data_IF_901952996079
#
_entry.id   IF_901952996079
#
_cell.length_a   1.000
_cell.length_b   1.000
_cell.length_c   1.000
_cell.angle_alpha   90.00
_cell.angle_beta   90.00
_cell.angle_gamma   90.00
#
_symmetry.space_group_name_H-M   'P 1'
#
loop_
_entity.id
_entity.type
_entity.pdbx_description
1 polymer ?
#
# COMPACT_ATOMS: atom_id res chain seq x y z
N UNK A 1 -22.90 -0.91 -3.67
CA UNK A 1 -21.69 -1.15 -3.27
C UNK A 1 -21.63 -1.04 -1.87
N UNK A 2 -20.37 -2.01 -1.55
CA UNK A 2 -20.66 -2.89 -0.37
C UNK A 2 -19.20 -1.56 0.23
N UNK A 3 -19.72 -0.32 1.25
CA UNK A 3 -18.84 0.50 1.55
C UNK A 3 -17.54 0.24 2.04
N UNK A 4 -17.45 -1.47 3.09
CA UNK A 4 -15.89 -2.19 2.83
C UNK A 4 -15.15 -2.22 1.88
N UNK A 5 -15.26 -1.97 0.28
CA UNK A 5 -14.50 -2.17 -1.00
C UNK A 5 -13.65 -0.84 -0.86
N UNK A 6 -13.57 0.03 -0.29
CA UNK A 6 -13.14 0.96 -0.27
C UNK A 6 -11.64 0.83 0.48
N UNK A 7 -11.67 0.11 1.42
CA UNK A 7 -10.67 -0.13 2.43
C UNK A 7 -9.41 -0.96 1.50
N UNK A 8 -9.52 -1.57 0.40
CA UNK A 8 -8.72 -2.59 -0.31
C UNK A 8 -8.26 -1.59 -1.51
N UNK A 9 -9.22 -0.99 -1.90
CA UNK A 9 -8.33 -0.25 -3.52
C UNK A 9 -7.47 1.13 -2.37
N UNK A 10 -8.02 1.78 -0.93
CA UNK A 10 -7.06 2.07 -0.48
C UNK A 10 -5.28 1.68 -0.35
N UNK A 11 -5.61 0.62 0.58
CA UNK A 11 -4.64 -0.18 -0.14
C UNK A 11 -3.59 -0.91 -1.02
N UNK A 12 -4.56 -0.81 -2.13
CA UNK A 12 -3.76 -1.20 -3.73
C UNK A 12 -3.07 0.43 -3.92
N UNK A 13 -3.89 1.16 -3.90
CA UNK A 13 -3.33 2.82 -4.41
C UNK A 13 -2.18 3.16 -3.25
N UNK A 14 -1.90 2.62 -2.57
CA UNK A 14 -0.75 3.15 -1.17
C UNK A 14 0.35 1.76 -1.86
N UNK A 15 0.16 0.52 -2.40
CA UNK A 15 0.90 0.00 -2.75
C UNK A 15 1.56 -0.18 -3.97
N UNK A 16 0.53 0.91 -4.82
CA UNK A 16 1.08 0.82 -5.92
C UNK A 16 2.20 2.69 -6.26
N UNK A 17 1.86 3.17 -4.96
CA UNK A 17 2.98 4.19 -4.78
C UNK A 17 3.96 3.94 -3.87
N UNK A 18 4.54 2.71 -3.24
CA UNK A 18 5.33 2.41 -2.39
C UNK A 18 6.35 1.72 -3.43
N UNK A 19 5.49 1.07 -4.79
CA UNK A 19 6.41 0.04 -5.57
C UNK A 19 7.04 1.16 -6.83
N UNK A 20 6.25 2.18 -7.17
CA UNK A 20 6.69 2.92 -8.12
C UNK A 20 7.39 4.52 -7.87
N UNK A 21 6.83 4.75 -6.51
CA UNK A 21 7.37 6.09 -6.30
C UNK A 21 7.90 6.00 -4.69
N UNK A 22 9.11 4.99 -4.40
CA UNK A 22 9.44 4.63 -3.45
C UNK A 22 10.01 5.41 -2.27
N UNK A 23 10.85 6.74 -3.27
CA UNK A 23 11.02 7.78 -2.67
C UNK A 23 10.06 8.81 -1.80
N UNK A 24 8.83 8.62 -2.34
CA UNK A 24 8.09 9.47 -1.73
C UNK A 24 7.33 8.90 -0.58
N UNK A 25 7.20 7.05 -0.92
CA UNK A 25 7.19 6.44 0.19
C UNK A 25 7.74 6.93 1.28
N UNK A 26 9.04 6.51 1.32
CA UNK A 26 9.92 6.99 2.40
C UNK A 26 9.97 8.28 2.81
N UNK A 27 9.43 9.30 2.53
CA UNK A 27 9.32 10.70 2.79
C UNK A 27 8.10 10.26 3.58
N UNK A 28 7.00 9.94 3.19
CA UNK A 28 6.12 9.85 3.98
C UNK A 28 5.83 9.33 5.08
N UNK A 29 6.88 8.00 5.01
CA UNK A 29 6.68 7.65 6.70
C UNK A 29 7.89 7.46 7.28
N UNK A 30 9.25 8.04 6.70
CA UNK A 30 10.20 8.56 7.96
C UNK A 30 11.06 9.66 7.42
N UNK A 31 11.19 10.52 6.38
CA UNK A 31 12.01 10.61 5.75
C UNK A 31 11.68 12.31 6.25
N UNK A 32 10.08 12.63 6.21
CA UNK A 32 9.65 13.83 7.34
C UNK A 32 10.88 14.49 8.34
N UNK A 33 11.41 13.37 8.90
CA UNK A 33 11.76 12.66 10.37
C UNK A 33 12.83 13.39 10.40
N UNK A 34 13.90 13.46 9.00
CA UNK A 34 15.14 14.31 8.89
C UNK A 34 15.59 15.29 8.18
N UNK A 35 16.21 15.76 8.69
CA UNK A 35 16.79 17.13 7.91
C UNK A 35 17.62 16.80 6.77
N UNK A 36 17.08 17.42 5.24
CA UNK A 36 17.76 17.17 4.18
C UNK A 36 18.52 15.68 4.14
N UNK A 37 18.31 14.84 4.16
CA UNK A 37 18.97 13.35 4.01
C UNK A 37 17.97 12.24 2.73
N UNK A 38 19.22 12.24 2.22
CA UNK A 38 18.41 11.20 0.79
C UNK A 38 18.35 9.88 1.58
N UNK A 39 17.11 9.20 1.10
CA UNK A 39 17.03 7.71 1.00
C UNK A 39 18.07 7.03 0.79
N UNK A 40 18.67 5.88 2.12
CA UNK A 40 19.36 5.02 1.60
C UNK A 40 19.19 4.01 0.44
N UNK A 41 19.36 3.27 -0.30
CA UNK A 41 18.95 2.24 -0.81
C UNK A 41 18.49 0.88 -0.30
N UNK A 42 18.69 0.75 1.01
CA UNK A 42 18.04 -0.43 1.93
C UNK A 42 16.37 0.60 2.32
N UNK A 43 16.54 1.97 2.15
CA UNK A 43 15.64 2.70 2.72
C UNK A 43 14.17 2.52 1.74
N UNK A 44 15.01 2.53 0.39
CA UNK A 44 14.22 2.46 -1.22
C UNK A 44 13.46 0.87 -1.40
N UNK A 45 14.28 -0.22 -0.72
CA UNK A 45 14.13 -1.27 -1.04
C UNK A 45 12.80 -1.69 -0.17
N UNK A 46 12.63 -1.33 0.62
CA UNK A 46 11.77 -1.38 2.36
C UNK A 46 10.64 -0.99 2.14
N UNK A 47 10.47 0.63 1.32
CA UNK A 47 9.49 0.94 0.26
C UNK A 47 8.84 0.04 -0.67
N UNK A 48 10.05 -0.15 -1.53
CA UNK A 48 9.31 -1.13 -2.55
C UNK A 48 8.46 -2.37 -1.94
N UNK A 49 9.26 -3.17 -0.78
CA UNK A 49 8.58 -4.66 -0.25
C UNK A 49 7.55 -4.07 0.50
N UNK A 50 7.26 -2.97 1.15
CA UNK A 50 6.11 -2.57 2.03
C UNK A 50 4.83 -1.79 1.18
N UNK A 51 4.78 -1.64 -0.03
CA UNK A 51 4.37 -1.33 -1.36
C UNK A 51 3.74 -3.00 -1.82
N UNK A 52 4.54 -3.93 -1.99
CA UNK A 52 4.40 -4.73 -2.52
C UNK A 52 3.15 -5.60 -1.44
N UNK A 53 3.80 -5.83 -0.32
CA UNK A 53 3.01 -6.24 0.42
C UNK A 53 1.92 -5.55 0.88
N UNK A 54 1.52 -4.52 0.54
CA UNK A 54 0.34 -3.66 0.38
C UNK A 54 -1.07 -4.32 -0.53
N UNK A 55 -0.12 -4.00 -1.72
CA UNK A 55 -0.56 -4.82 -2.96
C UNK A 55 -1.21 -6.43 -2.99
N UNK A 56 -0.56 -6.93 -1.69
CA UNK A 56 -1.12 -8.60 -1.72
C UNK A 56 -2.05 -8.42 -0.91
N UNK A 57 -2.01 -7.81 -0.03
CA UNK A 57 -3.83 -7.35 1.42
C UNK A 57 -4.73 -6.99 0.69
N UNK A 58 -4.54 -5.81 0.02
CA UNK A 58 -5.48 -5.27 -1.09
C UNK A 58 -6.13 -5.89 -1.96
N UNK A 59 -5.72 -6.84 -2.45
CA UNK A 59 -5.94 -8.04 -3.35
C UNK A 59 -6.50 -8.77 -3.00
N UNK A 60 -6.23 -9.57 -1.72
CA UNK A 60 -6.97 -10.21 -0.52
C UNK A 60 -8.47 -10.12 -0.29
N UNK A 61 -7.68 -8.99 0.64
CA UNK A 61 -8.69 -8.40 1.54
C UNK A 61 -10.40 -8.25 0.17
N UNK A 62 -9.64 -7.55 -1.00
CA UNK A 62 -10.94 -7.15 -2.09
C UNK A 62 -11.56 -8.25 -2.25
N UNK A 63 -10.48 -9.65 -2.71
CA UNK A 63 -12.00 -11.15 -3.03
C UNK A 63 -12.32 -11.59 -2.17
N UNK A 64 -11.88 -11.35 -0.84
CA UNK A 64 -12.88 -11.73 0.54
C UNK A 64 -14.20 -11.21 0.82
N UNK A 65 -14.11 -9.52 0.72
CA UNK A 65 -14.90 -8.68 0.57
C UNK A 65 -15.96 -9.10 -0.56
N UNK A 66 -15.54 -8.79 -1.64
CA UNK A 66 -16.28 -9.15 -2.67
C UNK A 66 -17.11 -10.78 -2.49
N UNK A 67 -15.98 -11.81 -2.32
CA UNK A 67 -16.78 -13.09 -2.56
C UNK A 67 -17.97 -13.15 -1.13
N UNK A 68 -17.77 -12.57 0.23
CA UNK A 68 -18.93 -12.26 0.90
C UNK A 68 -19.79 -12.09 0.74
N UNK A 69 -19.95 -11.12 -0.35
CA UNK A 69 -21.17 -10.43 -0.83
C UNK A 69 -21.88 -11.48 -1.86
N UNK A 70 -20.62 -11.78 -2.62
CA UNK A 70 -21.67 -12.78 -3.84
C UNK A 70 -22.85 -13.81 -3.20
N UNK A 71 -22.08 -14.11 -1.66
CA UNK A 71 -22.51 -15.74 -1.41
C UNK A 71 -23.92 -15.37 -0.20
N UNK A 72 -24.28 -14.11 0.03
CA UNK A 72 -24.80 -13.67 0.88
C UNK A 72 -26.34 -13.38 0.09
N UNK A 73 -25.70 -12.88 -0.70
CA UNK A 73 -27.73 -12.51 -1.91
C UNK A 73 -28.30 -14.01 -2.56
#
# INVERSE_FOLDING_TARGET
>A
MNVFILFPILFIIWGVIGVLFPRIWWYVGEGWKFKNVEPSSAALIMARIGGILALIVGYFLYNFIATSFVYYI
#
